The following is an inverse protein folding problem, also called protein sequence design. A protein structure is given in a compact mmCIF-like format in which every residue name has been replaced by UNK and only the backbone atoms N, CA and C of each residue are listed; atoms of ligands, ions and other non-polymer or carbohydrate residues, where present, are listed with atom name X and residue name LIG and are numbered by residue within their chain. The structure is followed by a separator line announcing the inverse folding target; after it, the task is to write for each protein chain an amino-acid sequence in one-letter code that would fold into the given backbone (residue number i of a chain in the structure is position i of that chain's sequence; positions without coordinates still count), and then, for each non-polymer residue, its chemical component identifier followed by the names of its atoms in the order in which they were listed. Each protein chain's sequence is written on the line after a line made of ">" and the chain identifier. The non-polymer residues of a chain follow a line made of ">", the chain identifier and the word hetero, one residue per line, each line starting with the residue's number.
data_IF_737602030153
#
_entry.id   IF_737602030153
#
_cell.length_a   1.000
_cell.length_b   1.000
_cell.length_c   1.000
_cell.angle_alpha   90.00
_cell.angle_beta   90.00
_cell.angle_gamma   90.00
#
_symmetry.space_group_name_H-M   'P 1'
#
loop_
_entity.id
_entity.type
_entity.pdbx_description
1 polymer ?
#
# COMPACT_ATOMS: atom_id res chain seq x y z
N UNK A 1 2.04 18.08 5.21
CA UNK A 1 1.14 18.98 4.02
C UNK A 1 0.22 19.04 3.65
N UNK A 2 -0.90 20.21 3.41
CA UNK A 2 -2.30 19.77 2.55
C UNK A 2 -2.02 19.19 1.07
N UNK A 3 -3.00 17.84 1.25
CA UNK A 3 -3.19 17.65 -0.25
C UNK A 3 -4.34 18.73 -1.04
N UNK A 4 -3.79 18.48 -2.70
CA UNK A 4 -4.64 19.49 -3.22
C UNK A 4 -6.02 18.28 -3.74
N UNK A 5 -7.51 19.00 -3.49
CA UNK A 5 -8.59 18.25 -4.07
C UNK A 5 -9.06 18.61 -5.51
N UNK A 6 -9.62 17.35 -5.97
CA UNK A 6 -10.05 17.79 -7.25
C UNK A 6 -11.58 18.26 -7.17
N UNK A 7 -12.18 18.27 -8.37
CA UNK A 7 -13.51 19.03 -8.20
C UNK A 7 -14.63 17.78 -7.48
N UNK A 8 -15.71 18.26 -6.97
CA UNK A 8 -16.24 17.06 -6.33
C UNK A 8 -16.95 15.82 -7.20
N UNK A 9 -16.57 16.70 -8.65
CA UNK A 9 -17.63 15.35 -9.56
C UNK A 9 -16.74 14.30 -10.05
N UNK A 10 -15.41 14.11 -9.45
CA UNK A 10 -14.64 13.50 -9.59
C UNK A 10 -14.63 12.10 -8.65
N UNK A 11 -15.08 12.40 -7.41
CA UNK A 11 -14.58 11.68 -6.34
C UNK A 11 -16.70 11.08 -6.10
N UNK A 12 -17.46 11.66 -6.68
CA UNK A 12 -18.89 11.26 -6.75
C UNK A 12 -18.95 9.90 -7.57
N UNK A 13 -17.88 9.32 -8.37
CA UNK A 13 -18.34 7.88 -8.99
C UNK A 13 -17.69 6.98 -8.09
N UNK A 14 -17.00 7.06 -6.91
CA UNK A 14 -16.34 5.87 -6.56
C UNK A 14 -16.44 6.21 -4.80
N UNK A 15 -16.97 7.36 -4.50
CA UNK A 15 -16.84 7.73 -3.17
C UNK A 15 -18.34 7.58 -2.34
N UNK A 16 -18.83 7.90 -1.57
CA UNK A 16 -19.74 7.84 -0.69
C UNK A 16 -19.81 9.49 -0.25
N UNK A 17 -21.20 10.20 0.03
CA UNK A 17 -21.02 11.27 0.32
C UNK A 17 -20.70 11.66 1.42
N UNK A 18 -20.63 10.97 2.45
CA UNK A 18 -19.93 10.97 3.75
C UNK A 18 -18.10 11.18 3.40
N UNK A 19 -18.01 10.14 3.13
CA UNK A 19 -16.23 9.71 2.39
C UNK A 19 -15.72 11.26 1.02
N UNK A 20 -16.62 11.78 1.13
CA UNK A 20 -16.63 12.95 -0.04
C UNK A 20 -16.46 14.21 1.37
N UNK A 21 -17.43 14.40 1.81
CA UNK A 21 -17.10 15.51 2.78
C UNK A 21 -15.89 15.23 3.83
N UNK A 22 -14.91 14.45 4.31
CA UNK A 22 -14.38 13.72 4.98
C UNK A 22 -13.06 14.46 4.06
N UNK A 23 -13.06 13.64 2.58
CA UNK A 23 -11.93 14.42 1.98
C UNK A 23 -11.94 15.98 1.78
N UNK A 24 -13.04 16.54 1.55
CA UNK A 24 -12.97 18.07 1.41
C UNK A 24 -12.67 18.55 2.99
N UNK A 25 -12.95 18.31 4.12
CA UNK A 25 -13.03 18.54 5.36
C UNK A 25 -12.04 17.39 6.59
N UNK A 26 -10.92 17.72 6.05
CA UNK A 26 -9.89 16.72 6.64
C UNK A 26 -9.90 17.10 8.28
N UNK A 27 -10.15 15.93 9.34
CA UNK A 27 -9.90 16.36 10.43
C UNK A 27 -8.70 15.48 11.32
N UNK A 28 -8.35 14.45 10.53
CA UNK A 28 -7.70 13.45 11.53
C UNK A 28 -7.15 13.01 10.02
N UNK A 29 -5.74 12.00 10.79
CA UNK A 29 -4.69 10.88 10.04
C UNK A 29 -5.78 9.85 9.30
N UNK A 30 -7.04 9.13 9.30
CA UNK A 30 -7.45 8.54 9.00
C UNK A 30 -8.19 9.58 7.64
N UNK A 31 -8.74 10.50 7.56
CA UNK A 31 -9.20 11.39 6.42
C UNK A 31 -8.06 12.05 5.64
N UNK A 32 -7.18 11.93 6.27
CA UNK A 32 -5.82 12.27 5.28
C UNK A 32 -5.79 11.14 4.58
N UNK A 33 -5.52 9.92 4.98
CA UNK A 33 -5.16 8.72 4.48
C UNK A 33 -5.95 8.32 3.29
N UNK A 34 -7.55 8.69 3.71
CA UNK A 34 -8.74 8.53 2.81
C UNK A 34 -8.56 9.80 1.80
N UNK A 35 -8.13 10.73 1.96
CA UNK A 35 -7.94 11.74 0.73
C UNK A 35 -6.74 11.69 0.00
N UNK A 36 -5.69 11.14 -0.12
CA UNK A 36 -4.59 10.24 0.20
C UNK A 36 -4.40 9.52 -1.16
N UNK A 37 -5.61 7.91 -1.08
CA UNK A 37 -6.02 7.31 -1.48
C UNK A 37 -6.68 7.95 -2.62
N UNK A 38 -8.14 8.41 -2.26
CA UNK A 38 -8.89 8.89 -3.15
C UNK A 38 -8.07 9.83 -4.36
N UNK A 39 -7.08 10.44 -4.10
CA UNK A 39 -6.58 11.45 -5.31
C UNK A 39 -5.42 10.42 -5.86
N UNK A 40 -4.78 9.72 -5.97
CA UNK A 40 -3.78 8.94 -6.36
C UNK A 40 -4.99 7.85 -7.18
N UNK A 41 -6.37 7.64 -6.60
CA UNK A 41 -7.06 6.62 -7.91
C UNK A 41 -7.69 7.62 -8.88
N UNK A 42 -7.95 8.91 -8.74
CA UNK A 42 -8.12 9.38 -9.61
C UNK A 42 -7.39 9.77 -10.45
N UNK A 43 -6.01 10.34 -10.19
CA UNK A 43 -4.81 10.88 -10.66
C UNK A 43 -4.82 9.82 -11.50
N UNK A 44 -4.81 8.80 -11.53
CA UNK A 44 -4.54 7.29 -12.67
C UNK A 44 -5.68 6.43 -13.14
N UNK A 45 -6.02 6.86 -14.54
CA UNK A 45 -7.38 6.31 -14.96
C UNK A 45 -7.02 4.88 -15.21
N UNK A 46 -5.44 4.20 -15.11
CA UNK A 46 -5.68 2.94 -14.99
C UNK A 46 -6.23 2.21 -13.36
N UNK A 47 -5.42 2.71 -12.13
CA UNK A 47 -6.08 2.61 -10.63
C UNK A 47 -8.23 3.09 -11.23
N UNK A 48 -7.92 4.03 -11.16
CA UNK A 48 -9.78 4.53 -11.83
C UNK A 48 -10.26 3.21 -11.53
N UNK A 49 -10.03 2.85 -13.04
CA UNK A 49 -10.31 1.55 -13.90
C UNK A 49 -11.02 0.17 -12.63
N UNK A 50 -9.61 -0.01 -12.23
CA UNK A 50 -9.58 -0.69 -11.03
C UNK A 50 -10.46 -0.87 -10.07
N UNK A 51 -10.48 0.29 -9.70
CA UNK A 51 -11.57 0.47 -8.29
C UNK A 51 -13.15 0.61 -9.27
N UNK A 52 -13.50 1.35 -9.97
CA UNK A 52 -14.92 0.97 -10.79
C UNK A 52 -15.15 -0.46 -10.87
N UNK A 53 -14.02 -1.57 -11.12
CA UNK A 53 -14.17 -2.90 -11.27
C UNK A 53 -14.76 -3.75 -10.09
N UNK A 54 -13.97 -2.92 -8.82
CA UNK A 54 -13.92 -3.51 -7.41
C UNK A 54 -15.16 -3.06 -7.35
N UNK A 55 -15.86 -1.73 -7.56
CA UNK A 55 -17.06 -1.51 -6.98
C UNK A 55 -18.70 -2.05 -7.82
N UNK A 56 -18.24 -2.57 -8.78
CA UNK A 56 -19.25 -3.53 -9.94
C UNK A 56 -19.11 -4.61 -8.81
N UNK A 57 -18.41 -5.43 -8.54
CA UNK A 57 -18.25 -6.79 -7.82
C UNK A 57 -18.49 -6.68 -6.40
N UNK A 58 -18.26 -5.44 -5.82
CA UNK A 58 -18.96 -5.09 -4.40
C UNK A 58 -20.48 -4.97 -4.41
N UNK A 59 -20.96 -4.19 -5.45
CA UNK A 59 -22.34 -3.96 -5.46
C UNK A 59 -22.90 -2.73 -4.18
N UNK A 60 -23.85 -3.30 -3.88
CA UNK A 60 -24.72 -2.29 -2.46
C UNK A 60 -23.69 -2.03 -1.30
N UNK A 61 -22.59 -2.74 -0.92
CA UNK A 61 -22.14 -3.38 0.02
C UNK A 61 -20.70 -2.31 -0.12
N UNK A 62 -20.42 -1.48 -1.11
CA UNK A 62 -19.08 -0.78 -1.82
C UNK A 62 -18.66 0.36 -0.77
N UNK A 63 -17.75 0.39 -0.24
CA UNK A 63 -17.33 1.52 0.23
C UNK A 63 -15.95 1.61 -0.44
N UNK A 64 -15.53 2.83 -0.78
CA UNK A 64 -14.16 3.01 -1.16
C UNK A 64 -12.74 3.02 -0.28
N UNK A 65 -13.17 3.59 1.46
CA UNK A 65 -12.19 2.88 2.24
C UNK A 65 -12.10 2.15 2.43
N UNK A 66 -13.04 1.07 2.64
CA UNK A 66 -13.16 0.02 2.73
C UNK A 66 -12.50 -1.10 1.82
N UNK A 67 -12.41 -0.81 0.49
CA UNK A 67 -12.03 -1.78 -0.29
C UNK A 67 -10.27 -1.37 -0.33
N UNK A 68 -9.59 -0.95 0.43
CA UNK A 68 -8.16 -0.85 1.42
C UNK A 68 -8.29 -1.47 2.71
N UNK A 69 -9.19 -2.38 3.05
CA UNK A 69 -8.82 -3.05 4.22
C UNK A 69 -8.36 -4.60 4.01
N UNK A 70 -7.51 -4.49 4.46
CA UNK A 70 -5.66 -5.99 4.40
C UNK A 70 -5.88 -6.26 5.53
N UNK A 71 -6.18 -7.57 6.44
CA UNK A 71 -6.28 -8.10 7.27
C UNK A 71 -4.68 -8.40 7.84
N UNK A 72 -3.67 -8.22 7.31
CA UNK A 72 -2.44 -8.13 7.73
C UNK A 72 -1.87 -7.30 8.69
N UNK A 73 -2.56 -5.63 8.52
CA UNK A 73 -2.55 -4.19 9.36
C UNK A 73 -3.02 -5.04 10.40
N UNK A 74 -4.24 -5.23 11.07
CA UNK A 74 -4.83 -6.02 11.94
C UNK A 74 -4.26 -7.06 12.89
N UNK A 75 -3.22 -8.39 11.82
CA UNK A 75 -2.55 -9.16 12.47
C UNK A 75 -1.47 -8.32 13.12
N UNK A 76 -1.09 -7.58 12.35
CA UNK A 76 0.18 -7.31 13.17
C UNK A 76 0.26 -6.35 14.82
N UNK A 77 -0.94 -4.99 14.57
CA UNK A 77 -1.90 -4.64 15.71
C UNK A 77 -2.24 -5.43 16.99
N UNK A 78 -2.65 -6.64 16.63
CA UNK A 78 -3.00 -7.76 17.27
C UNK A 78 -2.16 -8.47 18.06
N UNK A 79 -1.06 -8.95 17.29
CA UNK A 79 0.02 -9.53 18.21
C UNK A 79 1.33 -8.53 18.97
N UNK A 80 0.88 -6.93 18.89
CA UNK A 80 1.70 -5.79 19.83
C UNK A 80 1.47 -6.32 21.38
N UNK A 81 2.08 -5.72 22.20
CA UNK A 81 2.03 -5.74 23.61
C UNK A 81 1.06 -5.07 23.65
N UNK A 82 0.07 -4.82 24.53
CA UNK A 82 -0.77 -4.15 25.20
C UNK A 82 -0.48 -2.54 25.12
N UNK A 83 0.71 -2.20 25.69
CA UNK A 83 1.46 -0.82 25.67
C UNK A 83 2.19 -0.61 24.39
N UNK A 84 2.39 -1.46 23.54
CA UNK A 84 2.80 -0.91 22.22
C UNK A 84 1.56 -0.60 21.07
N UNK A 85 0.63 -0.99 21.99
CA UNK A 85 -0.92 -0.83 20.93
C UNK A 85 -1.12 0.04 21.11
N UNK A 86 -1.94 0.98 22.31
CA UNK A 86 -1.99 1.82 22.58
C UNK A 86 -0.60 3.17 22.46
N UNK A 87 0.40 3.23 22.15
CA UNK A 87 1.10 3.66 21.75
C UNK A 87 0.93 4.18 20.41
N UNK A 88 0.17 3.30 19.27
CA UNK A 88 0.58 3.31 18.02
C UNK A 88 -1.29 3.41 17.79
N UNK A 89 -2.10 3.16 18.76
CA UNK A 89 -3.66 2.97 18.53
C UNK A 89 -3.93 4.54 17.24
N UNK A 90 -3.29 5.89 17.56
CA UNK A 90 -4.34 6.60 16.79
C UNK A 90 -3.35 6.83 15.80
N UNK A 91 -2.07 5.94 15.30
CA UNK A 91 -1.71 5.93 13.61
C UNK A 91 -2.67 5.42 12.70
N UNK A 92 -2.82 6.13 11.69
CA UNK A 92 -3.38 5.72 10.72
C UNK A 92 -2.86 4.85 9.78
N UNK A 93 -3.08 3.85 9.44
CA UNK A 93 -2.22 2.96 8.62
C UNK A 93 -3.35 2.03 7.42
N UNK A 94 -2.39 1.48 6.36
CA UNK A 94 -2.96 0.91 5.15
C UNK A 94 -2.14 1.37 4.05
N UNK A 95 -3.28 -0.07 3.22
CA UNK A 95 -2.83 0.05 1.65
C UNK A 95 -3.03 1.44 0.40
N UNK A 96 -1.87 1.80 0.17
CA UNK A 96 -2.25 2.92 -0.35
C UNK A 96 -2.00 2.15 -2.26
N UNK A 97 -3.26 2.58 -3.18
CA UNK A 97 -2.61 2.15 -4.62
C UNK A 97 -2.12 3.28 -5.35
N UNK A 98 -0.51 3.30 -5.48
CA UNK A 98 0.28 4.09 -6.30
C UNK A 98 1.21 3.35 -7.03
N UNK A 99 1.79 3.71 -7.84
CA UNK A 99 2.55 2.86 -9.02
C UNK A 99 3.99 2.54 -8.83
N UNK A 100 4.44 2.83 -7.07
CA UNK A 100 5.66 2.88 -6.39
C UNK A 100 5.84 1.88 -5.38
N UNK A 101 6.21 0.97 -5.50
CA UNK A 101 6.25 -0.79 -4.45
C UNK A 101 6.84 -0.33 -3.50
N UNK A 102 6.40 0.17 -2.84
CA UNK A 102 6.95 0.47 -1.28
C UNK A 102 6.18 0.86 -0.32
N UNK A 103 6.83 0.67 1.15
CA UNK A 103 6.28 1.04 2.12
C UNK A 103 6.98 2.55 2.60
N UNK A 104 5.90 3.44 3.60
CA UNK A 104 6.37 4.55 3.75
C UNK A 104 5.64 4.96 4.95
N UNK A 105 6.43 5.78 6.07
CA UNK A 105 5.93 6.62 6.92
C UNK A 105 5.62 8.33 6.64
N UNK A 106 4.18 8.73 6.54
CA UNK A 106 4.46 10.05 5.79
C UNK A 106 3.96 11.40 7.33
N UNK A 107 5.01 12.16 7.09
CA UNK A 107 4.10 12.99 8.04
C UNK A 107 3.13 13.98 7.67
N UNK A 108 1.82 14.42 8.35
CA UNK A 108 0.70 15.29 7.81
C UNK A 108 0.74 16.36 9.21
N UNK A 109 0.06 17.55 8.96
CA UNK A 109 -0.59 18.27 9.78
C UNK A 109 -1.46 17.42 10.74
N UNK A 110 -2.13 16.44 10.69
CA UNK A 110 -2.87 15.65 11.64
C UNK A 110 -2.14 14.75 12.84
N UNK A 111 -0.82 14.11 11.82
CA UNK A 111 -0.22 13.14 12.66
C UNK A 111 0.60 11.98 11.33
N UNK A 112 1.13 11.24 11.94
CA UNK A 112 2.00 10.62 11.06
C UNK A 112 0.82 9.45 10.64
N UNK A 113 1.59 8.90 9.35
CA UNK A 113 0.50 7.73 8.93
C UNK A 113 1.40 6.84 8.08
N UNK A 114 1.67 5.46 8.63
CA UNK A 114 1.78 4.47 7.25
C UNK A 114 0.93 3.73 6.62
N UNK A 115 1.77 4.18 5.36
CA UNK A 115 1.21 3.13 4.09
C UNK A 115 2.11 2.49 3.55
N UNK A 116 2.09 1.38 2.94
CA UNK A 116 2.23 0.04 1.96
C UNK A 116 1.59 0.26 0.49
N UNK A 117 2.25 0.46 -0.40
CA UNK A 117 1.82 0.14 -1.60
C UNK A 117 1.22 -1.38 -1.97
N UNK A 118 -0.06 -0.84 -2.32
CA UNK A 118 -0.86 -2.80 -2.99
C UNK A 118 0.17 -2.75 -4.41
N UNK A 119 0.99 -2.16 -4.88
CA UNK A 119 1.67 -2.42 -5.98
C UNK A 119 3.02 -3.51 -5.67
N UNK A 120 3.39 -3.40 -3.98
CA UNK A 120 4.12 -4.17 -3.06
C UNK A 120 4.07 -5.22 -3.09
N UNK A 121 2.54 -5.64 -3.12
CA UNK A 121 1.65 -7.08 -2.87
C UNK A 121 1.77 -7.47 -4.42
N UNK A 122 1.73 -7.16 -5.36
CA UNK A 122 1.69 -7.70 -6.71
C UNK A 122 3.00 -7.89 -7.01
N UNK A 123 4.16 -7.21 -6.56
CA UNK A 123 5.36 -7.50 -6.90
C UNK A 123 5.81 -8.99 -6.00
N UNK A 124 5.76 -9.31 -4.65
CA UNK A 124 5.89 -10.39 -3.95
C UNK A 124 4.96 -11.17 -4.87
N UNK A 125 3.88 -11.25 -4.76
CA UNK A 125 3.25 -12.49 -5.77
C UNK A 125 3.69 -12.75 -7.06
N UNK A 126 4.28 -12.47 -7.65
CA UNK A 126 4.80 -12.55 -8.77
C UNK A 126 5.90 -13.29 -8.66
N UNK A 127 7.25 -12.68 -7.59
CA UNK A 127 7.98 -12.65 -7.43
C UNK A 127 8.26 -14.41 -7.01
N UNK A 128 7.43 -14.39 -6.09
CA UNK A 128 7.24 -16.00 -5.39
C UNK A 128 6.66 -17.05 -6.65
N UNK A 129 5.64 -16.33 -7.34
CA UNK A 129 5.60 -17.13 -8.42
C UNK A 129 6.35 -17.51 -9.07
N UNK A 130 7.66 -17.05 -9.52
CA UNK A 130 8.78 -17.34 -10.40
C UNK A 130 9.96 -18.11 -9.69
N UNK A 131 10.00 -17.90 -8.27
CA UNK A 131 11.59 -18.44 -7.62
C UNK A 131 10.98 -19.39 -6.36
N UNK A 132 9.75 -19.53 -5.95
CA UNK A 132 9.64 -20.36 -4.90
C UNK A 132 9.01 -21.79 -5.97
N UNK A 133 9.60 -22.77 -4.64
CA UNK A 133 9.03 -23.94 -4.77
C UNK A 133 8.02 -24.36 -4.01
N UNK A 134 6.76 -24.45 -4.65
CA UNK A 134 4.90 -24.51 -3.66
C UNK A 134 5.29 -26.66 -2.86
N UNK A 135 4.95 -26.80 -1.90
CA UNK A 135 4.73 -27.96 -1.87
C UNK A 135 3.47 -28.84 -2.33
N UNK A 136 3.04 -28.10 -3.73
CA UNK A 136 2.37 -28.66 -4.19
C UNK A 136 3.10 -30.10 -4.99
N UNK A 137 2.05 -31.09 -5.72
CA UNK A 137 2.23 -31.89 -6.59
C UNK A 137 2.45 -31.12 -7.94
N UNK A 138 2.10 -29.49 -8.05
CA UNK A 138 2.11 -28.88 -9.24
C UNK A 138 3.09 -28.34 -9.42
N UNK A 139 4.13 -28.86 -10.29
CA UNK A 139 5.61 -28.14 -10.61
C UNK A 139 5.05 -27.03 -11.84
N UNK A 140 5.16 -25.50 -11.38
CA UNK A 140 5.69 -24.34 -12.26
C UNK A 140 6.38 -24.28 -13.42
N UNK A 141 5.38 -24.48 -14.43
CA UNK A 141 6.60 -24.58 -16.31
C UNK A 141 7.27 -23.39 -16.03
N UNK A 142 8.41 -23.29 -16.34
CA UNK A 142 9.53 -22.80 -16.21
C UNK A 142 9.03 -21.39 -17.64
N UNK A 143 8.51 -21.38 -18.05
CA UNK A 143 7.85 -20.52 -18.90
C UNK A 143 6.83 -19.49 -17.97
N UNK A 144 5.82 -19.86 -17.21
CA UNK A 144 5.29 -19.09 -16.45
C UNK A 144 5.92 -18.51 -15.10
N UNK A 145 6.94 -19.25 -14.73
CA UNK A 145 8.16 -18.40 -14.02
C UNK A 145 8.68 -17.41 -14.49
N UNK A 146 9.40 -17.66 -16.13
CA UNK A 146 9.94 -16.44 -16.42
C UNK A 146 9.01 -15.21 -17.12
N UNK A 147 7.68 -15.67 -16.85
CA UNK A 147 6.37 -14.78 -17.01
C UNK A 147 6.23 -14.06 -15.75
N UNK A 148 6.60 -14.18 -15.01
CA UNK A 148 5.85 -13.69 -14.01
C UNK A 148 7.38 -13.27 -13.21
N UNK A 149 8.36 -13.67 -13.49
CA UNK A 149 9.49 -12.60 -13.77
C UNK A 149 9.76 -11.56 -14.02
N UNK A 150 9.56 -11.64 -15.48
CA UNK A 150 8.90 -10.21 -16.70
C UNK A 150 7.93 -8.98 -16.09
N UNK A 151 6.74 -9.87 -15.57
CA UNK A 151 5.73 -9.33 -14.58
C UNK A 151 6.50 -8.48 -13.08
N UNK A 152 6.91 -8.94 -12.51
CA UNK A 152 7.50 -8.55 -11.54
C UNK A 152 8.55 -7.29 -11.10
N UNK A 153 9.41 -7.66 -12.54
CA UNK A 153 10.42 -6.34 -12.88
C UNK A 153 9.55 -5.38 -13.45
N UNK A 154 8.60 -5.44 -13.95
CA UNK A 154 7.92 -4.53 -14.90
C UNK A 154 7.31 -3.39 -13.72
N UNK A 155 6.77 -4.54 -12.83
CA UNK A 155 5.98 -3.42 -11.47
C UNK A 155 6.66 -2.58 -10.90
N UNK A 156 8.09 -2.97 -10.77
CA UNK A 156 9.52 -2.56 -9.81
C UNK A 156 9.61 -1.38 -10.81
N UNK A 157 10.19 -1.48 -12.06
CA UNK A 157 10.58 -0.39 -12.95
C UNK A 157 9.48 0.56 -13.43
N UNK A 158 7.98 0.18 -12.87
CA UNK A 158 6.69 1.01 -12.96
C UNK A 158 6.44 0.99 -14.20
N UNK A 159 6.35 0.06 -15.23
CA UNK A 159 6.27 0.06 -16.38
C UNK A 159 4.63 -0.96 -16.72
N UNK A 160 4.26 -1.58 -15.84
CA UNK A 160 3.46 -3.07 -15.72
C UNK A 160 1.99 -2.13 -15.40
N UNK A 161 1.40 -2.52 -16.04
CA UNK A 161 -0.46 -2.37 -15.55
C UNK A 161 -0.81 -2.87 -14.32
N UNK A 162 -1.63 -2.07 -13.51
CA UNK A 162 -1.47 -3.22 -12.46
C UNK A 162 -3.00 -3.22 -12.57
N UNK A 163 -3.45 -3.64 -13.26
CA UNK A 163 -5.08 -4.40 -13.52
C UNK A 163 -5.30 -5.75 -13.44
N UNK A 164 -4.45 -6.73 -12.28
CA UNK A 164 -4.92 -7.70 -12.30
C UNK A 164 -6.10 -8.27 -11.94
N UNK A 165 -6.42 -7.16 -11.04
CA UNK A 165 -8.11 -7.79 -10.46
C UNK A 165 -9.41 -7.52 -12.40
N UNK A 166 -9.08 -7.26 -12.75
CA UNK A 166 -9.66 -7.13 -14.42
C UNK A 166 -9.20 -8.16 -15.26
N UNK A 167 -7.86 -8.27 -15.05
CA UNK A 167 -6.94 -9.17 -16.15
C UNK A 167 -5.94 -9.59 -15.18
N UNK A 168 -6.23 -10.81 -14.91
CA UNK A 168 -4.81 -11.66 -13.71
C UNK A 168 -3.82 -12.00 -14.75
N UNK A 169 -3.31 -12.03 -15.78
CA UNK A 169 -2.05 -12.30 -16.40
C UNK A 169 -2.08 -13.46 -16.63
N UNK A 170 -3.00 -14.54 -15.84
CA UNK A 170 -2.53 -16.05 -16.17
C UNK A 170 -3.96 -16.61 -14.61
N UNK A 171 -4.26 -18.18 -15.45
CA UNK A 171 -4.91 -18.78 -13.82
C UNK A 171 -3.62 -19.26 -13.27
N UNK A 172 -3.86 -19.53 -11.69
CA UNK A 172 -2.80 -20.07 -11.07
C UNK A 172 -4.05 -21.23 -10.30
N UNK A 173 -3.01 -22.63 -10.58
CA UNK A 173 -3.92 -23.31 -9.64
C UNK A 173 -4.34 -23.23 -8.14
N UNK A 174 -4.99 -23.33 -7.30
CA UNK A 174 -5.87 -22.93 -6.11
C UNK A 174 -4.89 -23.05 -5.11
N UNK A 175 -3.70 -24.54 -4.90
CA UNK A 175 -3.17 -24.79 -4.05
C UNK A 175 -1.75 -24.12 -3.66
N UNK A 176 -1.56 -23.71 -4.96
CA UNK A 176 -0.53 -22.71 -5.31
C UNK A 176 -0.98 -21.48 -4.82
N UNK A 177 -2.40 -20.90 -5.24
CA UNK A 177 -2.54 -19.57 -4.74
C UNK A 177 -2.85 -19.18 -2.93
N UNK A 178 -3.37 -20.28 -2.16
CA UNK A 178 -3.20 -20.36 -0.95
C UNK A 178 -1.84 -20.41 -0.57
N UNK A 179 -0.88 -21.16 -1.18
CA UNK A 179 0.45 -21.22 -0.45
C UNK A 179 1.18 -19.48 -0.45
N UNK A 180 1.02 -19.05 -1.78
CA UNK A 180 1.47 -17.64 -2.48
C UNK A 180 0.58 -16.78 -1.49
N UNK A 181 -0.25 -16.81 -1.26
CA UNK A 181 -0.71 -15.65 -0.14
C UNK A 181 -0.63 -15.54 0.82
N UNK A 182 -0.44 -17.11 1.59
CA UNK A 182 0.48 -17.17 2.86
C UNK A 182 1.95 -16.17 2.93
N UNK A 183 2.80 -16.56 1.98
CA UNK A 183 3.82 -16.14 1.48
C UNK A 183 3.97 -14.37 1.84
N UNK A 184 3.02 -14.17 0.99
CA UNK A 184 3.16 -12.69 0.58
C UNK A 184 2.15 -11.83 1.95
N UNK A 185 1.26 -12.84 2.66
CA UNK A 185 1.04 -12.10 3.97
C UNK A 185 1.95 -12.13 5.28
N UNK A 186 3.19 -13.11 4.90
CA UNK A 186 4.02 -12.97 6.17
C UNK A 186 4.91 -11.56 5.63
N UNK A 187 5.17 -11.82 4.37
CA UNK A 187 6.60 -10.62 3.81
C UNK A 187 5.69 -9.63 3.73
N UNK A 188 4.25 -8.88 3.90
CA UNK A 188 3.70 -7.94 4.25
C UNK A 188 3.88 -7.49 5.74
N UNK A 189 3.44 -8.81 6.97
CA UNK A 189 3.67 -8.39 7.89
C UNK A 189 4.73 -8.02 8.38
N UNK A 190 5.86 -8.25 7.51
CA UNK A 190 7.31 -8.11 8.36
C UNK A 190 7.93 -6.37 7.70
N UNK A 191 6.69 -5.87 6.56
CA UNK A 191 6.95 -4.75 5.81
C UNK A 191 6.65 -3.67 6.86
N UNK A 192 5.41 -4.16 7.25
CA UNK A 192 4.53 -3.49 7.76
C UNK A 192 5.33 -3.71 9.68
N UNK A 193 5.77 -4.59 10.68
CA UNK A 193 6.58 -4.35 11.26
C UNK A 193 7.40 -3.33 11.13
N UNK A 194 8.13 -3.13 9.77
CA UNK A 194 9.26 -2.80 9.62
C UNK A 194 9.15 -1.06 9.88
N UNK A 195 8.22 -0.91 8.91
CA UNK A 195 7.52 0.86 9.56
C UNK A 195 7.17 1.13 10.54
N UNK A 196 6.65 -0.02 11.36
CA UNK A 196 6.18 0.31 13.00
C UNK A 196 7.66 0.44 13.46
N UNK A 197 8.48 -0.41 13.60
CA UNK A 197 9.57 -0.28 14.09
C UNK A 197 10.14 1.00 13.72
N UNK A 198 10.48 1.57 12.85
CA UNK A 198 11.10 3.24 12.48
C UNK A 198 10.00 4.15 13.43
N UNK A 199 8.95 4.16 13.92
CA UNK A 199 7.89 4.68 14.53
C UNK A 199 8.49 4.63 16.09
N UNK A 200 8.33 3.10 16.03
CA UNK A 200 8.79 2.91 17.82
C UNK A 200 10.02 3.58 18.22
N UNK A 201 11.02 3.10 17.29
CA UNK A 201 12.53 3.38 17.62
C UNK A 201 12.73 4.89 17.23
N UNK A 202 11.83 5.96 17.58
CA UNK A 202 11.85 7.17 17.10
C UNK A 202 12.89 7.48 15.92
N UNK A 203 12.71 6.98 14.72
CA UNK A 203 13.60 7.51 13.72
C UNK A 203 12.77 8.29 12.91
N UNK A 204 11.99 8.96 12.81
CA UNK A 204 11.05 10.18 12.77
C UNK A 204 11.97 11.63 13.20
N UNK A 205 12.70 11.43 12.74
CA UNK A 205 13.70 13.12 13.03
C UNK A 205 13.29 14.13 11.73
N UNK A 206 12.56 15.18 11.94
CA UNK A 206 12.24 16.28 11.25
C UNK A 206 13.56 16.99 10.12
N UNK A 207 15.51 16.30 10.32
CA UNK A 207 15.93 16.71 9.82
C UNK A 207 15.95 15.69 8.75
N UNK A 208 15.17 14.65 8.77
CA UNK A 208 15.58 13.15 7.91
C UNK A 208 14.18 13.44 6.22
N UNK A 209 13.21 14.09 6.83
CA UNK A 209 12.76 14.87 6.00
C UNK A 209 12.87 15.15 4.52
N UNK A 210 12.49 14.33 3.59
CA UNK A 210 12.86 14.53 2.24
C UNK A 210 11.54 14.83 0.91
N UNK A 211 11.38 15.74 0.46
CA UNK A 211 10.49 16.36 -0.35
C UNK A 211 10.56 15.24 -1.74
N UNK A 212 9.45 14.21 -1.74
CA UNK A 212 9.36 13.59 -3.20
C UNK A 212 8.00 13.99 -3.64
N UNK A 213 8.29 13.74 -5.06
CA UNK A 213 7.31 14.14 -5.50
C UNK A 213 6.19 13.19 -6.56
N UNK A 214 6.55 11.88 -5.94
CA UNK A 214 5.65 10.66 -6.67
C UNK A 214 4.27 10.51 -6.02
N UNK A 215 3.97 11.18 -5.86
CA UNK A 215 2.29 11.26 -5.75
C UNK A 215 1.75 11.77 -6.46
N UNK A 216 2.42 12.80 -7.82
CA UNK A 216 1.71 13.37 -8.87
C UNK A 216 1.86 12.16 -9.87
N UNK A 217 0.53 11.47 -10.56
CA UNK A 217 1.06 10.71 -11.98
C UNK A 217 1.23 12.12 -13.06
N UNK A 218 1.77 13.01 -12.48
CA UNK A 218 2.03 13.68 -13.42
C UNK A 218 2.73 14.92 -12.79
N UNK A 219 4.15 14.66 -13.55
CA UNK A 219 5.57 15.46 -13.38
C UNK A 219 4.87 17.36 -13.25
N UNK A 220 5.66 17.95 -12.34
CA UNK A 220 5.09 19.29 -12.42
C UNK A 220 3.78 20.17 -12.49
N UNK A 221 2.80 19.61 -11.38
CA UNK A 221 2.08 20.69 -10.98
C UNK A 221 1.89 21.46 -9.39
N UNK A 222 2.75 22.89 -8.97
CA UNK A 222 2.66 23.31 -7.99
C UNK A 222 3.76 23.16 -7.05
N UNK A 223 4.60 21.96 -7.82
CA UNK A 223 5.94 22.40 -6.80
C UNK A 223 6.27 21.70 -5.62
N UNK A 224 5.10 21.14 -5.21
CA UNK A 224 5.06 21.12 -3.34
C UNK A 224 4.85 19.52 -3.24
N UNK A 225 5.75 18.89 -2.57
CA UNK A 225 6.04 17.50 -2.74
C UNK A 225 5.78 17.24 -1.24
N UNK A 226 5.30 15.99 -1.52
CA UNK A 226 5.18 15.51 -0.01
C UNK A 226 6.32 14.84 1.00
N UNK A 227 6.71 15.10 2.29
CA UNK A 227 7.58 14.47 3.18
C UNK A 227 7.51 13.32 3.50
N UNK A 228 8.61 12.73 3.15
CA UNK A 228 8.58 11.53 3.63
C UNK A 228 10.16 10.98 4.76
N UNK A 229 10.16 10.38 5.70
CA UNK A 229 11.53 9.64 6.51
C UNK A 229 12.44 9.32 5.98
N UNK A 230 13.60 9.47 5.16
CA UNK A 230 14.05 8.65 4.73
C UNK A 230 15.45 8.24 6.10
N UNK A 231 15.93 7.20 5.84
CA UNK A 231 16.33 6.72 7.45
C UNK A 231 18.19 6.11 6.45
N UNK A 232 18.73 6.73 7.70
CA UNK A 232 20.48 5.98 7.35
C UNK A 232 20.59 4.44 7.29
N UNK A 233 21.21 3.80 6.80
CA UNK A 233 21.72 2.51 6.58
C UNK A 233 21.25 1.78 8.21
N UNK A 234 21.80 2.10 9.06
CA UNK A 234 21.93 1.86 10.51
C UNK A 234 20.15 1.68 11.20
N UNK A 235 19.95 2.91 10.29
CA UNK A 235 18.46 3.07 11.06
C UNK A 235 17.31 1.79 10.59
N UNK A 236 17.91 1.69 9.26
CA UNK A 236 17.20 0.43 8.28
C UNK A 236 17.28 -0.68 9.49
N UNK A 237 18.77 -1.09 9.49
CA UNK A 237 18.84 -2.45 9.98
C UNK A 237 18.21 -2.27 11.39
N UNK A 238 18.35 -1.45 12.15
CA UNK A 238 17.50 -1.12 13.43
C UNK A 238 16.29 -1.82 13.04
N UNK A 239 15.55 -1.16 12.66
CA UNK A 239 13.97 -1.40 12.47
C UNK A 239 13.72 -3.01 11.62
N UNK A 240 14.62 -3.16 10.82
CA UNK A 240 14.49 -4.82 10.63
C UNK A 240 15.01 -5.96 11.93
N UNK A 241 15.56 -5.58 12.82
CA UNK A 241 15.72 -5.89 13.95
C UNK A 241 14.46 -6.31 14.71
N UNK A 242 14.36 -5.23 14.94
CA UNK A 242 12.96 -5.11 15.90
C UNK A 242 11.89 -5.33 15.49
N UNK A 243 11.77 -5.65 13.95
CA UNK A 243 10.50 -5.97 13.36
C UNK A 243 10.28 -7.63 13.21
N UNK A 244 11.80 -8.28 13.67
CA UNK A 244 11.58 -9.08 13.86
C UNK A 244 11.37 -10.11 15.30
N UNK A 245 11.86 -9.19 16.54
CA UNK A 245 11.91 -9.00 17.39
C UNK A 245 10.98 -9.03 18.28
N UNK A 246 10.12 -8.03 17.60
CA UNK A 246 8.62 -7.39 18.23
C UNK A 246 7.65 -8.03 18.25
#
# INVERSE_FOLDING_TARGET
>A
MKLDTYERGFYMSLCSKDEIERIFDVKNENDYLLKLRANATIEHIRIHRVFLARMRAGKDDWSFESSFKYDVFEKYLNNLSDKDKEYVDSIASGLVFCNDPNGRIINTPYGNIITLSESLKYFLYFMNLAFVNFNADVEIPDNVRFCALKIALRIMLKSESLDFDIDPRGEVPEEIEQELSRYIDDQMLFLIAHEYSHYFLGHMDNANLIDDVMHHAIEDIDGKTPKYFTHGQQQELDADVDAINR
#
